data_IF_465910270324
#
_entry.id   IF_465910270324
#
_cell.length_a   1.000
_cell.length_b   1.000
_cell.length_c   1.000
_cell.angle_alpha   90.00
_cell.angle_beta   90.00
_cell.angle_gamma   90.00
#
_symmetry.space_group_name_H-M   'P 1'
#
loop_
_entity.id
_entity.type
_entity.pdbx_description
1 polymer ?
#
# COMPACT_ATOMS: atom_id res chain seq x y z
N UNK A 1 -8.08 -4.00 -9.48
CA UNK A 1 -7.17 -4.27 -8.69
C UNK A 1 -6.04 -5.15 -9.50
N UNK A 2 -4.53 -5.71 -8.63
CA UNK A 2 -3.42 -6.58 -8.99
C UNK A 2 -3.88 -7.70 -8.32
N UNK A 3 -3.59 -8.42 -8.53
CA UNK A 3 -3.55 -10.10 -8.07
C UNK A 3 -2.39 -11.24 -8.75
N UNK A 4 -1.34 -11.67 -7.21
CA UNK A 4 -0.36 -12.59 -7.87
C UNK A 4 -0.91 -13.62 -6.44
N UNK A 5 -0.15 -15.11 -7.37
CA UNK A 5 0.07 -16.00 -6.73
C UNK A 5 0.80 -16.15 -5.47
N UNK A 6 0.31 -16.98 -4.24
CA UNK A 6 1.31 -16.96 -2.98
C UNK A 6 2.50 -18.04 -3.42
N UNK A 7 4.12 -18.01 -3.48
CA UNK A 7 4.60 -18.98 -3.92
C UNK A 7 4.29 -20.40 -2.65
N UNK A 8 3.86 -20.83 -2.05
CA UNK A 8 4.06 -21.55 -0.84
C UNK A 8 2.77 -21.94 -0.33
N UNK A 9 1.25 -20.68 -0.35
CA UNK A 9 0.02 -21.52 0.01
C UNK A 9 -0.87 -21.03 -1.19
N UNK A 10 -2.34 -21.43 -0.97
CA UNK A 10 -3.29 -21.02 -1.71
C UNK A 10 -3.87 -19.51 -1.44
N UNK A 11 -3.85 -19.32 -2.11
CA UNK A 11 -4.71 -17.60 -2.28
C UNK A 11 -3.88 -16.65 -2.99
N UNK A 12 -3.79 -15.15 -3.21
CA UNK A 12 -3.97 -13.99 -3.93
C UNK A 12 -3.23 -13.06 -3.06
N UNK A 13 -2.28 -12.88 -3.63
CA UNK A 13 -1.52 -10.93 -2.94
C UNK A 13 -1.95 -10.11 -3.72
N UNK A 14 -2.51 -9.05 -3.45
CA UNK A 14 -3.43 -8.01 -3.73
C UNK A 14 -2.66 -6.62 -3.28
N UNK A 15 -3.31 -6.01 -4.51
CA UNK A 15 -2.70 -4.60 -4.89
C UNK A 15 -3.88 -3.81 -5.43
N UNK A 16 -4.45 -2.75 -4.47
CA UNK A 16 -5.07 -2.24 -4.76
C UNK A 16 -5.11 -0.83 -5.62
N UNK A 17 -5.66 -0.26 -6.75
CA UNK A 17 -5.86 0.60 -7.77
C UNK A 17 -5.97 1.81 -6.94
N UNK A 18 -5.60 3.35 -7.40
CA UNK A 18 -5.02 4.42 -6.78
C UNK A 18 -5.14 5.23 -8.18
N UNK A 19 -5.79 4.53 -8.90
CA UNK A 19 -5.71 5.52 -10.17
C UNK A 19 -6.85 5.97 -10.43
N UNK A 20 -6.65 7.41 -11.28
CA UNK A 20 -7.67 8.32 -11.64
C UNK A 20 -8.99 7.99 -11.94
N UNK A 21 -8.78 6.96 -13.00
CA UNK A 21 -10.11 6.08 -13.51
C UNK A 21 -10.51 5.02 -12.59
N UNK A 22 -10.21 4.39 -11.17
CA UNK A 22 -10.38 3.02 -10.55
C UNK A 22 -9.83 3.26 -9.23
N UNK A 23 -9.86 3.80 -8.54
CA UNK A 23 -9.73 4.23 -6.77
C UNK A 23 -10.17 3.54 -6.20
N UNK A 24 -9.74 2.03 -5.70
CA UNK A 24 -10.41 1.06 -5.04
C UNK A 24 -9.46 1.35 -3.39
N UNK A 25 -9.02 1.82 -3.03
CA UNK A 25 -8.25 2.24 -1.81
C UNK A 25 -9.44 3.06 -1.42
N UNK A 26 -10.16 4.37 -2.38
CA UNK A 26 -11.36 5.48 -1.40
C UNK A 26 -12.15 4.38 -1.69
N UNK A 27 -12.53 3.14 -2.07
CA UNK A 27 -13.55 2.78 -2.46
C UNK A 27 -13.71 1.88 -0.85
N UNK A 28 -12.53 1.30 -0.85
CA UNK A 28 -12.30 0.32 0.37
C UNK A 28 -12.81 1.00 1.63
N UNK A 29 -12.06 2.85 2.03
CA UNK A 29 -12.31 3.48 2.89
C UNK A 29 -13.59 3.79 2.89
N UNK A 30 -14.54 3.63 1.91
CA UNK A 30 -15.96 3.95 1.91
C UNK A 30 -17.26 2.80 2.71
N UNK A 31 -16.22 1.62 3.10
CA UNK A 31 -17.19 0.58 3.19
C UNK A 31 -17.11 1.08 4.27
N UNK A 32 -15.95 1.58 5.48
CA UNK A 32 -16.00 1.89 7.18
C UNK A 32 -17.61 2.20 7.67
N UNK A 33 -17.40 1.46 8.23
CA UNK A 33 -18.83 1.43 9.45
C UNK A 33 -18.90 1.99 10.31
N UNK A 34 -17.65 3.23 11.07
CA UNK A 34 -17.52 4.34 11.99
C UNK A 34 -16.46 4.65 11.88
N UNK A 35 -16.07 5.93 12.30
CA UNK A 35 -14.74 6.66 12.14
C UNK A 35 -13.48 6.06 12.43
N UNK A 36 -13.89 5.01 13.76
CA UNK A 36 -12.43 4.30 13.96
C UNK A 36 -12.14 2.81 12.77
N UNK A 37 -13.24 2.84 12.02
CA UNK A 37 -12.87 1.94 10.91
C UNK A 37 -12.19 2.21 9.83
N UNK A 38 -12.58 3.60 9.57
CA UNK A 38 -12.57 4.23 8.37
C UNK A 38 -10.64 4.68 8.83
N UNK A 39 -10.74 5.18 9.83
CA UNK A 39 -8.82 5.54 10.48
C UNK A 39 -8.18 4.04 10.32
N UNK A 40 -8.67 2.65 10.73
CA UNK A 40 -7.71 1.37 10.69
C UNK A 40 -7.85 1.24 8.99
N UNK A 41 -8.23 1.50 8.53
CA UNK A 41 -8.10 1.39 6.56
C UNK A 41 -7.11 1.98 6.45
N UNK A 42 -7.54 3.03 6.76
CA UNK A 42 -6.49 4.55 5.89
C UNK A 42 -5.23 4.66 6.58
N UNK A 43 -4.65 3.81 8.22
CA UNK A 43 -3.50 3.31 8.40
C UNK A 43 -2.68 2.21 8.04
N UNK A 44 -3.44 1.42 7.91
CA UNK A 44 -2.96 0.34 6.40
C UNK A 44 -2.82 0.90 5.55
N UNK A 45 -3.80 1.01 4.43
CA UNK A 45 -3.40 1.47 2.81
C UNK A 45 -2.67 2.95 2.59
N UNK A 46 -2.87 3.90 3.70
CA UNK A 46 -2.43 5.41 3.47
C UNK A 46 -0.73 5.44 4.48
N UNK A 47 -0.64 4.78 5.64
CA UNK A 47 0.30 4.94 6.01
C UNK A 47 1.41 3.45 6.68
N UNK A 48 1.07 2.33 6.02
CA UNK A 48 1.74 1.32 5.83
C UNK A 48 2.10 0.52 7.12
N UNK A 49 0.58 0.55 7.96
CA UNK A 49 0.74 -0.39 9.37
C UNK A 49 0.47 -1.52 9.64
N UNK A 50 1.17 -2.43 10.14
CA UNK A 50 0.50 -4.04 10.61
C UNK A 50 -0.57 -3.62 11.02
N UNK A 51 -1.13 -4.98 10.98
CA UNK A 51 -2.50 -4.94 11.69
C UNK A 51 -2.43 -4.67 13.22
N UNK A 52 -1.46 -5.35 13.98
CA UNK A 52 -1.06 -5.28 15.54
C UNK A 52 -0.27 -3.24 15.40
N UNK A 53 0.16 -2.79 14.77
CA UNK A 53 0.51 -1.55 15.02
C UNK A 53 -0.79 -0.80 15.16
N UNK A 54 -1.50 -0.93 13.77
CA UNK A 54 -3.20 -0.21 13.94
C UNK A 54 -4.04 -0.05 15.10
N UNK A 55 -3.77 -1.29 15.89
CA UNK A 55 -4.60 -1.59 16.85
C UNK A 55 -3.45 -0.63 18.50
N UNK A 56 -2.60 -0.37 18.11
CA UNK A 56 -1.19 0.34 19.70
C UNK A 56 -1.41 1.48 19.32
N UNK A 57 -1.15 1.99 17.99
CA UNK A 57 -0.97 3.44 17.63
C UNK A 57 -1.99 4.18 18.31
N UNK A 58 -1.51 5.34 19.27
CA UNK A 58 -2.24 6.14 20.29
C UNK A 58 -1.85 7.40 18.97
N UNK A 59 -2.87 8.65 20.21
CA UNK A 59 -3.16 9.91 19.35
C UNK A 59 -1.42 10.54 19.68
N UNK A 60 -0.64 10.34 20.68
CA UNK A 60 0.36 10.74 21.28
C UNK A 60 1.38 10.75 19.96
N UNK A 61 1.33 8.77 19.30
CA UNK A 61 2.33 8.88 18.27
C UNK A 61 1.98 9.68 16.73
N UNK A 62 1.32 10.31 16.99
CA UNK A 62 1.05 11.36 15.77
C UNK A 62 1.26 12.55 16.54
N UNK A 63 1.29 13.08 17.38
CA UNK A 63 1.34 14.37 17.89
C UNK A 63 3.01 14.72 18.32
N UNK A 64 3.83 13.64 18.73
CA UNK A 64 4.81 14.10 18.83
C UNK A 64 5.68 13.54 17.59
N UNK A 65 5.50 12.91 16.83
CA UNK A 65 5.72 12.25 15.39
C UNK A 65 6.37 14.31 14.82
N UNK A 66 7.28 14.56 13.53
CA UNK A 66 7.51 15.49 12.65
C UNK A 66 5.80 15.86 11.94
N UNK A 67 5.23 16.87 11.76
CA UNK A 67 4.93 17.31 10.62
C UNK A 67 4.78 16.45 9.38
N UNK A 68 3.53 16.00 9.48
CA UNK A 68 3.18 14.56 7.71
C UNK A 68 3.82 13.19 8.59
N UNK A 69 4.20 13.10 9.46
CA UNK A 69 4.82 11.21 9.96
C UNK A 69 3.64 11.21 11.12
N UNK A 70 4.11 9.52 11.29
CA UNK A 70 3.42 9.10 12.38
C UNK A 70 4.82 8.26 12.46
N UNK A 71 4.77 7.98 14.23
CA UNK A 71 5.37 7.50 14.91
C UNK A 71 5.11 6.00 15.04
N UNK A 72 5.92 5.02 15.04
CA UNK A 72 5.39 3.63 15.06
C UNK A 72 6.37 2.53 15.44
N UNK A 73 6.27 1.78 16.43
CA UNK A 73 6.82 0.98 17.44
C UNK A 73 6.46 -0.45 17.36
N UNK A 74 7.57 -1.58 17.06
CA UNK A 74 7.32 -2.80 16.33
C UNK A 74 6.37 -3.62 17.73
N UNK A 75 7.11 -2.81 19.24
CA UNK A 75 6.25 -3.25 20.30
C UNK A 75 6.12 -1.92 21.60
N UNK A 76 4.58 -1.88 21.42
CA UNK A 76 4.31 -1.01 22.11
C UNK A 76 4.85 -0.79 23.12
N UNK A 77 4.26 -1.98 23.54
CA UNK A 77 4.68 -1.80 25.11
C UNK A 77 6.48 -1.88 25.80
N UNK A 78 7.48 -2.30 24.92
CA UNK A 78 8.38 -2.24 25.20
C UNK A 78 9.24 -1.25 24.44
N UNK A 79 8.40 -0.39 23.24
CA UNK A 79 8.94 0.65 22.62
C UNK A 79 10.29 0.48 22.13
N UNK A 80 10.00 -1.23 21.57
CA UNK A 80 11.34 -1.64 20.92
C UNK A 80 11.89 -1.00 19.35
N UNK A 81 12.04 -1.20 18.38
CA UNK A 81 12.42 -0.95 16.95
C UNK A 81 11.32 0.13 16.52
N UNK A 82 11.58 1.58 16.10
CA UNK A 82 11.06 2.56 15.76
C UNK A 82 11.55 2.48 14.41
N UNK A 83 10.14 3.36 13.57
CA UNK A 83 10.71 3.72 12.44
C UNK A 83 8.98 4.90 12.38
N UNK A 84 9.28 6.05 11.53
CA UNK A 84 8.27 7.26 10.98
C UNK A 84 7.92 6.93 9.66
N UNK A 85 6.35 6.91 9.29
CA UNK A 85 6.10 6.70 7.96
C UNK A 85 5.00 7.77 7.79
N UNK A 86 5.38 8.25 6.70
CA UNK A 86 4.25 9.38 5.83
C UNK A 86 3.01 9.14 6.11
N UNK A 87 2.60 10.14 6.39
CA UNK A 87 0.92 9.78 6.63
C UNK A 87 0.15 11.23 5.70
N UNK A 88 -1.27 11.06 4.88
CA UNK A 88 -1.68 12.04 5.01
C UNK A 88 -2.24 13.20 5.97
N UNK A 89 -2.24 14.45 5.51
CA UNK A 89 -2.45 15.43 6.41
C UNK A 89 -4.14 15.66 6.87
N UNK A 90 -5.31 14.52 6.59
CA UNK A 90 -6.31 14.18 6.44
C UNK A 90 -6.53 13.24 7.17
N UNK A 91 -5.49 12.42 7.43
CA UNK A 91 -5.51 10.99 8.54
C UNK A 91 -5.08 11.64 9.98
N UNK A 92 -4.28 12.37 9.97
CA UNK A 92 -3.62 13.40 11.20
C UNK A 92 -4.74 13.80 11.58
N UNK A 93 -5.34 14.83 11.38
CA UNK A 93 -6.56 15.96 11.11
C UNK A 93 -7.98 14.84 11.51
N UNK A 94 -8.31 13.61 11.14
CA UNK A 94 -9.40 12.71 11.35
C UNK A 94 -9.17 12.17 12.73
N UNK A 95 -7.70 11.42 13.10
CA UNK A 95 -7.25 11.48 14.01
C UNK A 95 -7.49 12.57 15.65
N UNK A 96 -7.11 13.70 15.33
CA UNK A 96 -6.76 14.51 15.89
C UNK A 96 -8.82 15.11 16.45
N UNK A 97 -9.12 14.95 15.39
CA UNK A 97 -10.77 15.11 15.92
C UNK A 97 -11.42 13.59 17.03
N UNK A 98 -11.07 12.92 16.49
CA UNK A 98 -11.66 11.70 17.36
C UNK A 98 -10.77 11.24 18.79
N UNK A 99 -9.85 12.17 18.80
CA UNK A 99 -9.19 11.55 19.90
C UNK A 99 -8.85 12.74 20.72
N UNK A 100 -9.81 13.32 20.35
CA UNK A 100 -9.72 14.90 21.48
C UNK A 100 -10.46 14.89 22.70
N UNK A 101 -11.00 14.14 23.06
CA UNK A 101 -11.54 13.64 24.38
C UNK A 101 -11.26 12.41 25.25
N UNK A 102 -10.09 11.93 24.52
CA UNK A 102 -9.94 10.62 25.11
C UNK A 102 -8.22 10.70 25.64
N UNK A 103 -8.22 9.77 26.17
CA UNK A 103 -6.89 9.68 26.53
C UNK A 103 -6.03 9.80 25.45
N UNK A 104 -4.73 10.29 25.60
CA UNK A 104 -3.82 10.68 24.67
C UNK A 104 -3.21 9.09 24.17
N UNK A 105 -2.77 8.22 25.37
CA UNK A 105 -2.28 7.18 26.13
C UNK A 105 -3.11 5.72 25.50
N UNK A 106 -4.20 6.06 24.89
CA UNK A 106 -5.32 5.23 24.46
C UNK A 106 -5.26 4.64 22.81
N UNK A 107 -5.34 3.76 22.64
CA UNK A 107 -5.07 3.53 21.21
C UNK A 107 -6.45 3.96 20.15
N UNK A 108 -5.85 4.52 19.40
CA UNK A 108 -7.08 5.50 18.45
C UNK A 108 -7.89 4.46 17.36
N UNK A 109 -7.75 3.30 17.67
CA UNK A 109 -8.17 2.36 17.24
C UNK A 109 -8.13 0.76 18.42
N UNK A 110 -9.25 1.37 19.44
CA UNK A 110 -8.94 0.40 20.57
C UNK A 110 -10.08 -0.94 20.61
N UNK A 111 -9.81 -1.51 19.54
CA UNK A 111 -10.13 -2.82 19.14
C UNK A 111 -8.99 -4.47 19.51
N UNK A 112 -9.92 -5.48 19.58
CA UNK A 112 -8.30 -6.44 18.88
C UNK A 112 -8.08 -6.21 17.69
N UNK A 113 -6.67 -6.81 17.99
CA UNK A 113 -6.07 -6.62 16.29
C UNK A 113 -7.23 -7.58 15.01
N UNK A 114 -7.56 -9.02 15.26
CA UNK A 114 -8.73 -9.50 14.58
C UNK A 114 -9.75 -8.87 14.42
N UNK A 115 -10.50 -7.72 14.72
CA UNK A 115 -11.12 -7.48 14.65
C UNK A 115 -10.86 -6.49 13.19
N UNK A 116 -10.30 -5.85 12.99
CA UNK A 116 -9.16 -5.22 11.85
C UNK A 116 -9.01 -6.28 10.64
N UNK A 117 -8.86 -7.25 11.38
CA UNK A 117 -8.47 -8.10 10.22
C UNK A 117 -10.29 -8.47 9.16
N UNK A 118 -10.74 -8.73 10.37
CA UNK A 118 -12.09 -9.21 9.86
C UNK A 118 -13.31 -8.29 9.35
N UNK A 119 -12.15 -6.73 9.54
CA UNK A 119 -13.54 -5.16 9.21
C UNK A 119 -13.00 -5.12 7.42
N UNK A 120 -12.49 -5.77 7.25
CA UNK A 120 -10.95 -5.75 5.95
C UNK A 120 -11.81 -6.69 4.90
N UNK A 121 -12.20 -8.01 5.10
CA UNK A 121 -12.44 -9.00 4.93
C UNK A 121 -14.00 -8.68 4.54
N UNK A 122 -15.05 -8.27 5.67
CA UNK A 122 -16.54 -7.94 5.06
C UNK A 122 -16.62 -6.32 4.46
N UNK A 123 -15.40 -5.41 4.49
CA UNK A 123 -15.11 -4.72 3.10
C UNK A 123 -15.38 -5.23 2.19
N UNK A 124 -14.32 -6.06 1.70
CA UNK A 124 -14.10 -6.55 0.19
C UNK A 124 -15.29 -7.42 -0.03
N UNK A 125 -16.05 -8.27 0.98
CA UNK A 125 -16.83 -8.82 0.42
C UNK A 125 -18.37 -8.67 0.24
N UNK A 126 -18.76 -7.04 0.66
CA UNK A 126 -19.39 -5.98 0.22
C UNK A 126 -19.18 -5.22 -1.01
N UNK A 127 -17.69 -5.43 -1.53
CA UNK A 127 -17.35 -4.85 -2.86
C UNK A 127 -17.68 -5.97 -3.53
N UNK A 128 -16.92 -7.25 -3.49
CA UNK A 128 -17.36 -8.61 -4.39
C UNK A 128 -18.87 -8.60 -4.29
N UNK A 129 -19.87 -8.41 -3.67
CA UNK A 129 -21.16 -8.56 -3.67
C UNK A 129 -21.68 -7.16 -4.97
N UNK A 130 -21.02 -5.96 -4.39
CA UNK A 130 -21.22 -4.63 -5.75
C UNK A 130 -20.77 -5.16 -6.99
N UNK A 131 -18.99 -5.26 -7.08
CA UNK A 131 -18.62 -5.54 -8.50
C UNK A 131 -18.48 -6.67 -9.09
N UNK A 132 -18.44 -7.70 -8.92
CA UNK A 132 -18.52 -9.21 -9.42
C UNK A 132 -17.03 -9.31 -9.58
N UNK A 133 -15.81 -8.30 -8.74
CA UNK A 133 -14.51 -8.62 -9.17
C UNK A 133 -13.70 -9.84 -7.56
N UNK A 134 -13.79 -11.21 -8.23
CA UNK A 134 -13.36 -11.82 -7.33
C UNK A 134 -12.10 -11.65 -6.50
N UNK A 135 -11.48 -10.61 -7.16
CA UNK A 135 -10.02 -10.05 -6.45
C UNK A 135 -10.28 -9.40 -4.76
N UNK A 136 -11.46 -8.98 -4.54
CA UNK A 136 -11.88 -8.63 -3.33
C UNK A 136 -11.95 -9.26 -2.58
N UNK A 137 -12.35 -10.78 -2.64
CA UNK A 137 -12.39 -11.92 -1.56
C UNK A 137 -10.91 -12.50 -1.38
N UNK A 138 -9.63 -12.25 -1.85
CA UNK A 138 -8.47 -12.84 -1.69
C UNK A 138 -7.91 -11.03 -0.43
N UNK A 139 -8.65 -10.31 -0.54
CA UNK A 139 -8.21 -9.11 -0.09
C UNK A 139 -8.21 -9.35 1.78
N UNK A 140 -6.88 -8.59 2.33
CA UNK A 140 -6.72 -8.96 3.92
C UNK A 140 -5.71 -7.83 4.20
N UNK A 141 -5.67 -7.13 5.62
CA UNK A 141 -5.64 -6.22 5.66
C UNK A 141 -3.52 -5.90 5.62
N UNK A 142 -3.04 -6.96 5.62
CA UNK A 142 -1.54 -7.40 5.10
C UNK A 142 -1.46 -6.62 3.74
N UNK A 143 -2.48 -7.64 2.72
CA UNK A 143 -2.48 -6.62 1.69
C UNK A 143 -2.54 -4.92 1.55
N UNK A 144 -3.32 -3.99 2.08
CA UNK A 144 -3.20 -2.76 2.62
C UNK A 144 -1.90 -2.34 2.61
N UNK A 145 -0.63 -2.76 3.52
CA UNK A 145 0.42 -2.49 3.59
C UNK A 145 1.24 -2.98 2.08
N UNK A 146 0.74 -4.06 1.57
CA UNK A 146 1.21 -4.05 0.18
C UNK A 146 1.39 -3.26 -0.79
N UNK A 147 -0.26 -2.87 -0.98
CA UNK A 147 -0.91 -1.52 -1.83
C UNK A 147 0.09 -0.48 -1.35
N UNK A 148 0.34 0.18 0.00
CA UNK A 148 1.15 1.45 0.50
C UNK A 148 2.40 1.78 0.07
N UNK A 149 3.06 0.29 0.10
CA UNK A 149 4.36 0.16 -0.48
C UNK A 149 4.11 0.08 -2.02
N UNK A 150 3.81 -1.26 -2.96
CA UNK A 150 3.60 -0.55 -4.39
C UNK A 150 3.30 0.80 -4.54
N UNK A 151 2.43 1.51 -4.01
CA UNK A 151 2.20 2.82 -4.57
C UNK A 151 3.80 4.04 -4.01
N UNK A 152 4.01 4.00 -2.97
CA UNK A 152 5.03 5.03 -2.91
C UNK A 152 6.05 4.48 -3.93
N UNK A 153 6.72 3.12 -4.59
CA UNK A 153 7.72 2.75 -5.02
C UNK A 153 7.36 3.06 -6.52
N UNK A 154 6.09 2.59 -6.90
CA UNK A 154 5.94 2.86 -8.31
C UNK A 154 5.29 3.92 -9.13
N UNK A 155 3.90 4.39 -8.24
CA UNK A 155 3.91 5.54 -8.76
C UNK A 155 4.12 6.92 -8.05
N UNK A 156 4.58 7.09 -6.57
CA UNK A 156 5.31 8.44 -6.68
C UNK A 156 6.98 8.04 -6.30
N UNK A 157 7.29 7.35 -7.32
CA UNK A 157 8.68 6.74 -7.50
C UNK A 157 9.59 7.54 -6.37
N UNK A 158 8.98 6.94 -4.88
CA UNK A 158 10.25 6.74 -3.46
C UNK A 158 11.74 6.02 -4.03
N UNK A 159 12.54 6.43 -3.49
CA UNK A 159 13.92 5.32 -3.50
C UNK A 159 13.11 4.63 -2.48
N UNK A 160 14.07 2.95 -3.16
CA UNK A 160 13.15 1.82 -2.59
C UNK A 160 14.07 1.91 -0.76
N UNK A 161 14.90 2.10 -0.56
CA UNK A 161 15.76 2.01 0.54
C UNK A 161 14.90 3.03 1.50
N UNK A 162 13.65 4.18 1.07
CA UNK A 162 13.62 4.99 1.55
C UNK A 162 11.98 4.40 1.96
N UNK A 163 11.59 3.79 0.64
CA UNK A 163 9.95 3.23 1.40
C UNK A 163 10.07 1.99 2.38
N UNK A 164 11.89 1.32 2.83
CA UNK A 164 12.49 0.17 3.42
C UNK A 164 12.20 0.88 5.13
N UNK A 165 12.75 2.24 4.33
CA UNK A 165 13.31 2.75 6.15
C UNK A 165 11.76 3.12 6.64
N UNK A 166 10.60 3.69 5.34
CA UNK A 166 9.30 3.96 6.37
C UNK A 166 8.67 3.45 6.64
N UNK A 167 8.72 1.56 5.62
CA UNK A 167 7.68 0.67 6.25
C UNK A 167 8.72 -0.68 7.63
N UNK A 168 9.67 -0.27 7.91
CA UNK A 168 10.08 -0.78 9.12
C UNK A 168 10.95 -2.04 7.97
N UNK A 169 11.26 -2.33 6.71
CA UNK A 169 11.78 -3.42 6.27
C UNK A 169 13.32 -2.97 6.46
N UNK A 170 13.52 -4.44 7.42
CA UNK A 170 15.27 -4.30 7.65
C UNK A 170 16.09 -5.44 6.38
N UNK A 171 15.07 -6.58 5.34
CA UNK A 171 15.50 -7.31 4.84
C UNK A 171 15.67 -6.76 3.08
N UNK A 172 16.66 -6.64 2.79
CA UNK A 172 16.77 -5.63 1.16
C UNK A 172 16.20 -7.14 -0.13
N UNK A 173 16.75 -8.48 0.05
CA UNK A 173 16.28 -9.23 -0.45
C UNK A 173 14.69 -9.74 -0.62
N UNK A 174 14.25 -9.99 0.80
CA UNK A 174 13.11 -10.24 0.91
C UNK A 174 11.95 -8.74 0.64
N UNK A 175 12.29 -7.63 0.82
CA UNK A 175 11.84 -6.41 0.28
C UNK A 175 11.84 -6.28 -1.22
N UNK A 176 13.26 -7.11 -1.85
CA UNK A 176 12.98 -6.89 -3.31
C UNK A 176 12.18 -7.43 -3.96
N UNK A 177 12.43 -8.81 -3.65
CA UNK A 177 11.63 -10.49 -4.27
C UNK A 177 9.92 -10.41 -4.14
N UNK A 178 9.28 -9.14 -2.39
CA UNK A 178 8.00 -8.67 -2.56
C UNK A 178 7.38 -7.70 -3.04
N UNK A 179 8.33 -6.60 -3.33
CA UNK A 179 7.76 -5.07 -3.49
C UNK A 179 8.75 -4.60 -5.34
N UNK A 180 9.62 -4.49 -5.09
CA UNK A 180 10.87 -3.70 -6.16
C UNK A 180 10.33 -4.64 -7.66
N UNK A 181 9.69 -6.18 -7.62
CA UNK A 181 9.47 -7.36 -8.49
C UNK A 181 7.87 -6.60 -9.19
N UNK A 182 7.23 -6.08 -8.42
CA UNK A 182 5.59 -6.11 -8.72
C UNK A 182 5.53 -4.61 -8.73
N UNK A 183 5.04 -4.33 -9.89
CA UNK A 183 4.28 -3.14 -10.52
C UNK A 183 2.94 -3.16 -9.44
N UNK A 184 2.42 -1.59 -8.99
CA UNK A 184 0.90 -1.31 -9.15
C UNK A 184 0.06 -1.46 -9.72
N UNK A 185 -0.99 -1.54 -9.74
CA UNK A 185 -1.95 -1.41 -10.84
C UNK A 185 -1.93 -0.37 -11.90
N UNK A 186 -1.70 0.88 -10.84
CA UNK A 186 -1.63 1.99 -11.38
C UNK A 186 0.10 2.41 -12.68
N UNK A 187 1.04 1.96 -12.15
CA UNK A 187 2.03 1.94 -13.04
C UNK A 187 1.92 0.56 -13.84
N UNK A 188 1.23 -0.80 -13.80
CA UNK A 188 0.89 -1.41 -14.58
C UNK A 188 0.10 -1.04 -15.82
N UNK A 189 -0.71 -0.30 -15.71
CA UNK A 189 -1.91 0.74 -16.39
C UNK A 189 -1.15 1.73 -17.55
N UNK A 190 0.04 2.50 -16.63
CA UNK A 190 0.63 3.80 -17.35
C UNK A 190 1.92 2.79 -18.52
N UNK A 191 2.63 1.90 -17.98
CA UNK A 191 3.71 0.92 -18.51
C UNK A 191 2.66 0.26 -19.98
N UNK A 192 1.52 0.08 -19.72
CA UNK A 192 0.37 -0.51 -21.29
C UNK A 192 0.04 0.45 -22.04
N UNK A 193 -0.11 1.57 -21.18
CA UNK A 193 -0.53 2.93 -22.10
C UNK A 193 0.67 2.91 -23.66
N UNK A 194 2.01 2.72 -22.90
CA UNK A 194 2.80 2.89 -23.93
C UNK A 194 3.35 1.73 -24.95
N UNK A 195 2.28 0.86 -24.85
CA UNK A 195 2.29 -0.54 -25.82
C UNK A 195 1.75 -0.03 -27.24
N UNK A 196 1.87 0.99 -28.49
CA UNK A 196 1.43 1.26 -30.10
C UNK A 196 0.11 -0.01 -29.64
N UNK A 197 0.15 -1.14 -30.13
CA UNK A 197 -0.68 -1.75 -30.62
C UNK A 197 -2.39 -1.72 -29.56
N UNK A 198 -1.83 -1.44 -28.10
CA UNK A 198 -2.93 -1.53 -26.77
C UNK A 198 -3.71 -0.12 -27.18
N UNK A 199 -3.06 0.92 -27.40
CA UNK A 199 -3.62 2.54 -27.43
C UNK A 199 -3.85 2.66 -28.79
N UNK A 200 -4.14 1.58 -29.94
CA UNK A 200 -4.24 2.24 -31.35
C UNK A 200 -4.04 3.00 -32.00
N UNK A 201 -2.71 3.68 -31.29
CA UNK A 201 -1.84 4.54 -32.10
C UNK A 201 -0.78 3.85 -32.85
N UNK A 202 -0.90 3.68 -34.41
CA UNK A 202 -0.32 3.55 -35.34
C UNK A 202 0.42 4.94 -35.54
N UNK A 203 1.36 5.36 -34.55
CA UNK A 203 2.13 5.98 -34.82
C UNK A 203 3.63 5.48 -35.62
N UNK A 204 3.17 5.11 -37.02
CA UNK A 204 4.43 5.28 -37.51
C UNK A 204 5.70 6.83 -37.50
N UNK A 205 6.40 6.67 -35.86
CA UNK A 205 7.32 7.24 -36.09
C UNK A 205 8.89 7.42 -37.13
N UNK A 206 8.98 7.80 -37.73
CA UNK A 206 10.30 7.50 -38.72
C UNK A 206 11.55 8.05 -38.13
N UNK A 207 11.41 7.73 -36.36
CA UNK A 207 12.92 8.56 -36.11
C UNK A 207 12.62 8.00 -34.73
N UNK A 208 11.86 6.96 -34.17
CA UNK A 208 12.32 6.14 -33.36
C UNK A 208 13.31 4.90 -32.80
N UNK A 209 14.43 5.55 -33.06
CA UNK A 209 15.77 4.51 -32.65
C UNK A 209 14.70 3.18 -31.19
N UNK A 210 15.27 2.31 -31.46
CA UNK A 210 14.76 1.28 -30.24
C UNK A 210 15.48 1.81 -28.78
N UNK A 211 14.62 2.19 -28.13
CA UNK A 211 15.32 2.71 -26.52
C UNK A 211 16.49 1.15 -26.22
N UNK A 212 16.56 0.03 -26.54
CA UNK A 212 17.06 -0.76 -26.56
C UNK A 212 17.62 -1.47 -27.65
N UNK A 213 18.78 -1.52 -27.70
CA UNK A 213 19.54 -2.52 -29.21
C UNK A 213 20.58 -2.99 -28.05
N UNK A 214 20.42 -4.72 -27.65
CA UNK A 214 21.07 -5.25 -26.53
C UNK A 214 22.20 -5.22 -28.10
N UNK A 215 22.95 -5.27 -27.00
CA UNK A 215 24.76 -5.02 -28.02
C UNK A 215 25.11 -6.47 -27.72
N UNK A 216 24.79 -7.25 -28.68
CA UNK A 216 25.65 -8.37 -28.92
C UNK A 216 26.79 -8.34 -29.38
N UNK A 217 28.10 -8.07 -28.43
CA UNK A 217 29.26 -8.02 -28.69
C UNK A 217 29.83 -9.58 -28.73
N UNK A 218 29.56 -10.02 -30.89
CA UNK A 218 30.36 -11.15 -31.40
C UNK A 218 31.93 -10.96 -31.28
N UNK A 219 32.48 -11.61 -30.35
CA UNK A 219 33.87 -11.53 -30.35
C UNK A 219 34.16 -12.80 -31.70
N UNK A 220 34.28 -12.01 -32.75
CA UNK A 220 34.68 -12.47 -33.48
C UNK A 220 36.80 -12.56 -32.71
N UNK A 221 36.79 -14.28 -33.15
CA UNK A 221 38.30 -14.52 -32.68
C UNK A 221 38.64 -14.89 -33.94
N UNK A 222 39.51 -13.95 -34.57
CA UNK A 222 40.57 -14.08 -35.38
C UNK A 222 41.73 -14.12 -34.63
#
# INVERSE_FOLDING_TARGET
MRLDDYPKRDGKRVWLSQSDENDEVAALIDEAKSPEQEIAFRLGVQAGLRREEIASVTSNDFTHAPDGFLRVWNDYAKRGKYRETPIPKELASSVRTLSYERDPDEPVVGVEPNSIYRWVKRAGERRYAATGDEGWTYLDVHDLRRTWGGHLLWDCGVLPAVVMSFGGWEDWETFRNHYLGEMSPAAAERERKKISYVTGSVESDPGADPVFEPTIQSRSLY
#
